data_IF_347449097619
#
_entry.id   IF_347449097619
#
_cell.length_a   1.000
_cell.length_b   1.000
_cell.length_c   1.000
_cell.angle_alpha   90.00
_cell.angle_beta   90.00
_cell.angle_gamma   90.00
#
_symmetry.space_group_name_H-M   'P 1'
#
loop_
_entity.id
_entity.type
_entity.pdbx_description
1 polymer ?
#
# COMPACT_ATOMS: atom_id res chain seq x y z
N UNK A 1 17.42 -27.85 -0.74
CA UNK A 1 16.94 -27.03 -1.43
C UNK A 1 17.89 -25.73 -2.15
N UNK A 2 17.42 -25.40 -2.87
CA UNK A 2 18.87 -24.04 -3.45
C UNK A 2 18.06 -23.14 -2.81
N UNK A 3 19.03 -22.42 -2.16
CA UNK A 3 19.08 -21.23 -1.10
C UNK A 3 18.09 -19.92 -2.20
N UNK A 4 18.42 -19.78 -3.61
CA UNK A 4 17.42 -18.73 -3.82
C UNK A 4 16.02 -19.53 -4.22
N UNK A 5 15.35 -20.58 -4.60
CA UNK A 5 14.01 -20.75 -4.28
C UNK A 5 13.45 -20.73 -3.18
N UNK A 6 14.06 -21.13 -2.19
CA UNK A 6 13.88 -20.64 -0.57
C UNK A 6 13.22 -19.39 -0.49
N UNK A 7 13.71 -18.57 -0.51
CA UNK A 7 13.40 -17.28 -0.33
C UNK A 7 12.79 -16.86 -1.39
N UNK A 8 13.02 -16.89 -2.67
CA UNK A 8 11.58 -16.85 -3.74
C UNK A 8 10.39 -16.87 -3.31
N UNK A 9 10.12 -18.44 -3.27
CA UNK A 9 8.92 -18.70 -2.53
C UNK A 9 8.21 -18.13 -0.85
N UNK A 10 9.46 -18.00 -0.54
CA UNK A 10 8.89 -16.69 0.91
C UNK A 10 8.54 -15.52 0.27
N UNK A 11 9.06 -14.84 -0.26
CA UNK A 11 8.77 -13.02 -1.03
C UNK A 11 7.71 -13.67 -1.75
N UNK A 12 7.05 -14.80 -2.05
CA UNK A 12 5.61 -14.87 -3.03
C UNK A 12 5.04 -14.91 -2.31
N UNK A 13 4.92 -15.54 -1.59
CA UNK A 13 4.03 -15.36 0.01
C UNK A 13 3.62 -14.31 0.88
N UNK A 14 4.52 -13.76 0.89
CA UNK A 14 4.38 -12.03 1.50
C UNK A 14 4.00 -11.23 0.85
N UNK A 15 4.13 -11.09 -0.96
CA UNK A 15 3.67 -10.36 -1.86
C UNK A 15 2.24 -11.22 -2.30
N UNK A 16 2.01 -12.08 -2.39
CA UNK A 16 0.52 -12.23 -2.09
C UNK A 16 -0.09 -11.72 -0.89
N UNK A 17 0.27 -12.08 0.40
CA UNK A 17 -0.63 -11.40 1.50
C UNK A 17 -0.84 -9.85 1.74
N UNK A 18 0.37 -8.90 1.14
CA UNK A 18 0.27 -7.78 1.36
C UNK A 18 -0.42 -7.29 -0.03
N UNK A 19 -0.94 -7.76 -1.45
CA UNK A 19 -1.49 -7.62 -2.54
C UNK A 19 -3.21 -7.90 -1.56
N UNK A 20 -3.33 -8.58 -1.13
CA UNK A 20 -4.83 -9.57 -0.28
C UNK A 20 -5.02 -7.49 0.82
N UNK A 21 -4.10 -8.00 1.46
CA UNK A 21 -4.12 -6.43 2.38
C UNK A 21 -4.54 -5.49 1.63
N UNK A 22 -3.85 -4.72 0.62
CA UNK A 22 -4.62 -3.83 -0.20
C UNK A 22 -5.72 -3.54 -0.62
N UNK A 23 -6.22 -4.83 -1.20
CA UNK A 23 -7.52 -4.81 -1.80
C UNK A 23 -8.61 -4.68 -1.18
N UNK A 24 -8.13 -5.32 0.46
CA UNK A 24 -8.74 -5.79 1.34
C UNK A 24 -9.51 -4.14 1.86
N UNK A 25 -8.54 -3.48 2.29
CA UNK A 25 -8.20 -2.38 2.83
C UNK A 25 -9.32 -1.03 1.66
N UNK A 26 -8.75 -0.95 0.57
CA UNK A 26 -9.22 -0.53 -0.73
C UNK A 26 -11.19 -0.39 -0.74
N UNK A 27 -11.60 -2.03 -0.09
CA UNK A 27 -12.83 -2.64 -0.11
C UNK A 27 -13.21 -2.08 0.81
N UNK A 28 -12.92 -2.35 2.34
CA UNK A 28 -13.60 -1.60 3.25
C UNK A 28 -13.87 0.06 3.58
N UNK A 29 -12.20 0.44 2.89
CA UNK A 29 -12.76 2.14 2.87
C UNK A 29 -12.86 2.52 1.76
N UNK A 30 -13.89 2.85 0.83
CA UNK A 30 -13.85 2.21 -0.69
C UNK A 30 -13.60 4.54 -1.09
N UNK A 31 -14.86 4.77 -0.55
CA UNK A 31 -14.30 6.51 -0.05
C UNK A 31 -13.08 7.33 0.29
N UNK A 32 -12.01 6.55 1.02
CA UNK A 32 -10.68 7.07 0.97
C UNK A 32 -9.99 6.78 -0.18
N UNK A 33 -10.13 5.66 -0.95
CA UNK A 33 -9.28 5.23 -2.41
C UNK A 33 -10.30 4.92 -3.17
N UNK A 34 -11.54 4.61 -3.46
CA UNK A 34 -11.58 4.42 -4.73
C UNK A 34 -12.83 5.76 -4.82
N UNK A 35 -12.77 6.71 -4.38
CA UNK A 35 -13.21 7.79 -4.73
C UNK A 35 -14.56 8.13 -5.87
N UNK A 36 -15.97 7.71 -6.25
CA UNK A 36 -16.67 8.12 -6.56
C UNK A 36 -16.68 9.84 -6.49
N UNK A 37 -16.57 10.55 -7.36
CA UNK A 37 -16.46 11.77 -7.58
C UNK A 37 -18.08 12.47 -6.92
N UNK A 38 -19.24 11.42 -7.20
CA UNK A 38 -20.79 11.78 -7.15
C UNK A 38 -20.88 11.31 -5.38
N UNK A 39 -20.20 10.57 -4.79
CA UNK A 39 -20.10 10.09 -3.71
C UNK A 39 -19.97 11.19 -2.29
N UNK A 40 -21.63 11.47 -1.58
CA UNK A 40 -21.78 12.08 -0.73
C UNK A 40 -21.84 11.95 0.37
N UNK A 41 -21.80 10.46 0.46
CA UNK A 41 -21.94 9.63 1.92
C UNK A 41 -20.41 9.81 2.62
N UNK A 42 -20.53 9.92 3.66
CA UNK A 42 -19.42 10.71 4.81
C UNK A 42 -18.19 9.94 4.85
N UNK A 43 -17.32 10.23 4.27
CA UNK A 43 -15.77 9.82 4.23
C UNK A 43 -15.08 8.79 5.71
N UNK A 44 -15.44 7.27 5.42
CA UNK A 44 -14.54 6.71 6.55
C UNK A 44 -13.30 6.24 6.23
N UNK A 45 -12.60 6.87 7.42
CA UNK A 45 -10.84 6.81 6.51
C UNK A 45 -10.39 5.19 7.74
N UNK A 46 -9.57 4.72 7.20
CA UNK A 46 -8.61 3.77 7.97
C UNK A 46 -8.08 4.92 8.93
N UNK A 47 -7.60 4.02 10.06
CA UNK A 47 -6.96 4.25 11.13
C UNK A 47 -5.40 4.29 10.37
N UNK A 48 -4.62 5.12 11.89
CA UNK A 48 -3.05 5.26 11.40
C UNK A 48 -2.42 4.21 11.62
N UNK A 49 -3.24 3.56 12.74
CA UNK A 49 -2.69 1.67 13.04
C UNK A 49 -2.70 0.85 11.57
N UNK A 50 -4.15 0.98 11.15
CA UNK A 50 -4.30 -0.22 10.22
C UNK A 50 -3.65 0.41 8.78
N UNK A 51 -3.16 1.88 8.65
CA UNK A 51 -2.50 2.10 7.62
C UNK A 51 -0.50 1.07 7.51
N UNK A 52 -0.55 2.02 9.32
CA UNK A 52 1.13 1.57 9.93
C UNK A 52 1.23 -0.10 9.39
N UNK A 53 0.39 -0.82 9.64
CA UNK A 53 0.58 -2.43 8.97
C UNK A 53 0.64 -3.00 8.13
N UNK A 54 0.06 -2.29 6.80
CA UNK A 54 0.69 -2.38 5.44
C UNK A 54 1.78 -1.89 5.34
N UNK A 55 2.36 -0.26 5.65
CA UNK A 55 3.73 -0.39 5.76
C UNK A 55 4.76 -0.83 6.47
N UNK A 56 4.30 -1.92 7.34
CA UNK A 56 5.45 -2.45 8.09
C UNK A 56 5.75 -3.86 7.70
N UNK A 57 4.71 -4.24 6.96
CA UNK A 57 4.65 -5.15 5.78
C UNK A 57 5.21 -5.24 4.63
N UNK A 58 5.21 -3.68 3.89
CA UNK A 58 6.73 -3.88 2.67
C UNK A 58 7.57 -2.98 3.42
N UNK A 59 8.14 -3.14 4.73
CA UNK A 59 9.44 -3.09 5.46
C UNK A 59 10.37 -4.14 5.54
N UNK A 60 8.91 -5.44 6.14
CA UNK A 60 9.93 -6.62 5.79
C UNK A 60 10.19 -7.08 4.69
N UNK A 61 9.41 -6.83 3.68
CA UNK A 61 9.28 -7.83 2.51
C UNK A 61 10.69 -7.20 1.65
N UNK A 62 10.74 -6.09 1.42
CA UNK A 62 11.73 -5.07 0.64
C UNK A 62 13.65 -5.72 0.72
N UNK A 63 13.70 -5.86 2.20
CA UNK A 63 14.99 -6.44 2.65
C UNK A 63 15.03 -7.63 1.49
N UNK A 64 14.01 -8.67 1.49
CA UNK A 64 14.30 -10.20 1.10
C UNK A 64 14.32 -10.10 -0.32
N UNK A 65 13.85 -9.38 -0.59
CA UNK A 65 13.34 -8.71 -2.62
C UNK A 65 14.69 -8.54 -2.77
N UNK A 66 15.09 -7.50 -2.08
CA UNK A 66 17.00 -7.08 -2.44
C UNK A 66 18.20 -7.88 -1.99
N UNK A 67 17.85 -9.12 -0.87
CA UNK A 67 18.39 -10.34 -1.40
C UNK A 67 18.27 -11.18 -1.84
N UNK A 68 16.95 -11.79 -2.33
CA UNK A 68 16.53 -12.27 -3.52
C UNK A 68 17.55 -11.71 -4.72
N UNK A 69 17.72 -10.42 -5.23
CA UNK A 69 18.38 -10.33 -6.28
C UNK A 69 20.28 -9.69 -6.56
N UNK A 70 20.43 -10.04 -4.37
CA UNK A 70 21.86 -10.35 -4.60
C UNK A 70 22.38 -11.68 -4.92
N UNK A 71 21.65 -12.70 -4.57
CA UNK A 71 21.76 -13.72 -4.48
C UNK A 71 21.64 -15.00 -6.14
N UNK A 72 20.86 -14.09 -6.74
CA UNK A 72 20.84 -14.59 -8.74
C UNK A 72 22.14 -14.61 -8.85
N UNK A 73 22.45 -15.69 -9.20
CA UNK A 73 23.90 -15.68 -9.73
C UNK A 73 23.47 -16.23 -11.44
N UNK A 74 22.72 -16.68 -11.19
CA UNK A 74 21.89 -17.34 -13.44
C UNK A 74 21.57 -16.54 -14.08
N UNK A 75 21.03 -16.34 -15.10
CA UNK A 75 20.43 -15.63 -16.10
C UNK A 75 18.77 -16.05 -15.42
N UNK A 76 18.59 -17.45 -15.84
CA UNK A 76 17.16 -17.45 -15.08
C UNK A 76 16.97 -16.63 -13.67
N UNK A 77 17.74 -17.17 -12.73
CA UNK A 77 17.48 -16.99 -11.62
C UNK A 77 17.11 -15.22 -11.81
N UNK A 78 18.39 -14.37 -11.97
CA UNK A 78 18.42 -13.25 -11.93
C UNK A 78 16.58 -12.44 -12.65
N UNK A 79 16.05 -13.14 -13.87
CA UNK A 79 14.85 -12.61 -14.24
C UNK A 79 13.94 -13.04 -13.86
N UNK A 80 13.71 -14.38 -12.70
CA UNK A 80 12.87 -14.37 -11.72
C UNK A 80 13.01 -13.23 -10.27
N UNK A 81 14.11 -13.34 -10.32
CA UNK A 81 14.25 -11.88 -9.46
C UNK A 81 13.78 -10.93 -9.51
N UNK A 82 14.31 -10.33 -10.65
CA UNK A 82 13.96 -8.55 -11.22
C UNK A 82 12.63 -8.76 -11.44
N UNK A 83 11.43 -9.71 -11.84
CA UNK A 83 10.26 -9.64 -11.47
C UNK A 83 9.98 -10.18 -10.61
N UNK A 84 9.74 -10.35 -9.56
CA UNK A 84 9.97 -10.32 -8.12
C UNK A 84 10.04 -8.84 -7.98
N UNK A 85 11.21 -8.07 -7.99
CA UNK A 85 11.30 -6.71 -7.50
C UNK A 85 10.51 -6.29 -8.61
N UNK A 86 10.28 -6.22 -9.64
CA UNK A 86 9.21 -5.70 -10.35
C UNK A 86 7.63 -5.56 -9.51
N UNK A 87 7.19 -6.46 -9.13
CA UNK A 87 5.72 -7.12 -8.30
C UNK A 87 5.85 -5.97 -6.82
N UNK A 88 6.68 -6.16 -6.29
CA UNK A 88 7.15 -5.30 -4.93
C UNK A 88 6.89 -4.22 -5.19
N UNK A 89 7.78 -3.60 -5.94
CA UNK A 89 7.41 -1.63 -6.28
C UNK A 89 6.20 -1.52 -6.84
N UNK A 90 5.80 -2.33 -7.48
CA UNK A 90 4.53 -1.83 -7.95
C UNK A 90 3.42 -2.12 -6.85
N UNK A 91 3.10 -2.54 -5.94
CA UNK A 91 2.52 -3.17 -3.98
C UNK A 91 3.14 -1.78 -3.45
N UNK A 92 4.44 -1.52 -3.77
CA UNK A 92 4.87 -0.23 -2.55
C UNK A 92 4.42 0.90 -3.01
N UNK A 93 4.43 1.03 -4.51
CA UNK A 93 3.96 2.75 -5.41
C UNK A 93 2.23 2.44 -4.67
N UNK A 94 2.05 1.57 -4.83
CA UNK A 94 0.22 1.50 -4.75
C UNK A 94 -0.32 1.36 -2.97
N UNK A 95 0.61 1.59 -2.51
CA UNK A 95 0.43 1.75 -0.66
C UNK A 95 1.18 2.86 -0.67
N UNK A 96 2.12 3.47 -0.97
CA UNK A 96 2.20 4.62 -1.03
C UNK A 96 1.24 5.97 -1.90
N UNK A 97 0.64 5.66 -2.62
CA UNK A 97 -0.80 6.47 -3.44
C UNK A 97 -1.75 5.94 -1.85
N UNK A 98 -1.93 5.47 -1.69
CA UNK A 98 -3.01 5.25 -0.33
C UNK A 98 -2.91 6.14 0.62
N UNK A 99 -1.35 6.45 1.55
CA UNK A 99 -0.91 7.38 2.18
C UNK A 99 -1.11 8.62 1.87
N UNK A 100 -1.09 8.86 0.32
CA UNK A 100 -1.07 10.13 -0.13
C UNK A 100 -2.55 10.66 0.01
N UNK A 101 -3.13 9.92 -1.30
CA UNK A 101 -5.01 9.78 -0.48
C UNK A 101 -5.51 10.59 0.49
N UNK A 102 -5.33 9.80 1.87
CA UNK A 102 -5.50 10.02 3.03
C UNK A 102 -4.84 11.54 3.34
N UNK A 103 -3.47 11.76 3.32
CA UNK A 103 -3.11 13.32 3.62
C UNK A 103 -3.98 14.03 2.54
N UNK A 104 -4.31 13.61 1.40
CA UNK A 104 -4.98 15.03 0.83
C UNK A 104 -6.52 15.32 1.26
N UNK A 105 -7.10 13.83 1.65
CA UNK A 105 -8.77 13.80 2.55
C UNK A 105 -8.48 14.37 3.65
N UNK A 106 -7.17 14.69 4.83
CA UNK A 106 -7.10 15.13 6.03
C UNK A 106 -7.51 16.44 5.24
N UNK A 107 -6.44 17.00 4.79
CA UNK A 107 -6.24 18.63 4.34
C UNK A 107 -7.40 19.15 3.66
N UNK A 108 -8.39 18.08 3.07
CA UNK A 108 -9.78 18.42 2.64
C UNK A 108 -11.00 18.83 3.63
N UNK A 109 -11.00 18.21 4.58
CA UNK A 109 -11.82 17.76 6.08
C UNK A 109 -11.25 19.33 6.94
N UNK A 110 -10.11 19.78 7.06
CA UNK A 110 -9.64 20.84 7.62
C UNK A 110 -10.24 22.38 7.14
N UNK A 111 -10.59 22.08 5.91
CA UNK A 111 -10.70 23.52 4.85
C UNK A 111 -12.12 24.04 5.30
N UNK A 112 -12.53 22.67 5.80
CA UNK A 112 -14.35 23.51 5.67
C UNK A 112 -14.55 23.32 7.30
N UNK A 113 -13.93 23.41 8.12
CA UNK A 113 -13.97 24.18 9.24
C UNK A 113 -13.77 25.64 9.59
N UNK A 114 -13.77 26.53 8.29
CA UNK A 114 -13.84 27.84 8.60
C UNK A 114 -15.37 28.02 8.73
N UNK A 115 -15.20 29.19 9.93
CA UNK A 115 -16.59 29.74 11.02
C UNK A 115 -17.28 29.93 10.29
N UNK A 116 -18.74 29.11 10.59
CA UNK A 116 -20.14 29.02 10.60
C UNK A 116 -20.01 30.55 11.50
N UNK A 117 -19.75 31.83 11.01
CA UNK A 117 -20.65 32.83 11.34
C UNK A 117 -22.09 33.08 11.28
N UNK A 118 -22.82 32.23 12.09
CA UNK A 118 -24.47 32.39 12.27
C UNK A 118 -24.63 34.12 12.46
N UNK A 119 -24.90 34.93 11.78
CA UNK A 119 -27.05 34.82 11.94
C UNK A 119 -26.55 36.78 12.53
N UNK A 120 -27.35 37.21 11.35
CA UNK A 120 -28.52 38.61 11.59
C UNK A 120 -28.05 39.14 12.85
N UNK A 121 -27.68 40.55 12.89
CA UNK A 121 -29.13 41.63 12.50
C UNK A 121 -27.60 42.84 11.80
#
# INVERSE_FOLDING_TARGET
MAPFMDLYNQILSLLIQLRRSIKETKRTYPGAFNRNPDDRSGTIIPTPTEMAALVEHMLQVGPLVDALVIIATEDWDRRLAQDHRRQFLLLQEEVLQMLQDLKKLESTNQGNDGPSAGTVD
#
